data_IF_509385962879
#
_entry.id   IF_509385962879
#
_cell.length_a   1.000
_cell.length_b   1.000
_cell.length_c   1.000
_cell.angle_alpha   90.00
_cell.angle_beta   90.00
_cell.angle_gamma   90.00
#
_symmetry.space_group_name_H-M   'P 1'
#
loop_
_entity.id
_entity.type
_entity.pdbx_description
1 polymer ?
#
# COMPACT_ATOMS: atom_id res chain seq x y z
N UNK A 1 -30.38 -15.80 44.37
CA UNK A 1 -29.55 -14.09 43.84
C UNK A 1 -28.02 -14.47 43.41
N UNK A 2 -27.57 -15.73 44.01
CA UNK A 2 -26.04 -16.09 43.67
C UNK A 2 -25.75 -16.42 42.34
N UNK A 3 -27.07 -16.79 41.84
CA UNK A 3 -26.86 -17.87 40.57
C UNK A 3 -26.47 -17.03 39.20
N UNK A 4 -27.78 -15.61 39.42
CA UNK A 4 -27.77 -14.21 38.88
C UNK A 4 -26.62 -13.70 38.88
N UNK A 5 -25.69 -13.37 39.71
CA UNK A 5 -24.39 -12.72 40.36
C UNK A 5 -23.43 -13.63 39.06
N UNK A 6 -23.28 -15.12 39.50
CA UNK A 6 -22.52 -15.91 39.01
C UNK A 6 -23.04 -16.14 36.96
N UNK A 7 -23.85 -15.62 36.55
CA UNK A 7 -24.38 -15.87 35.16
C UNK A 7 -24.13 -14.10 34.89
N UNK A 8 -24.27 -13.06 34.97
CA UNK A 8 -23.86 -11.92 34.90
C UNK A 8 -21.79 -11.89 34.99
N UNK A 9 -21.59 -12.46 35.87
CA UNK A 9 -19.95 -12.27 36.19
C UNK A 9 -18.92 -12.90 34.90
N UNK A 10 -20.18 -14.41 34.27
CA UNK A 10 -19.33 -15.33 33.52
C UNK A 10 -19.80 -14.31 32.07
N UNK A 11 -20.89 -13.74 31.69
CA UNK A 11 -20.76 -13.39 30.50
C UNK A 11 -19.75 -11.97 30.63
N UNK A 12 -19.81 -10.95 31.31
CA UNK A 12 -18.83 -10.30 31.19
C UNK A 12 -17.08 -10.83 31.03
N UNK A 13 -16.52 -11.83 31.64
CA UNK A 13 -15.55 -12.40 31.50
C UNK A 13 -15.73 -13.25 30.33
N UNK A 14 -16.52 -13.28 29.56
CA UNK A 14 -16.78 -13.63 28.25
C UNK A 14 -16.52 -12.94 27.04
N UNK A 15 -17.68 -11.37 27.49
CA UNK A 15 -17.34 -10.62 26.64
C UNK A 15 -15.64 -9.68 26.50
N UNK A 16 -14.85 -9.79 27.74
CA UNK A 16 -13.79 -9.58 27.45
C UNK A 16 -12.96 -10.34 26.93
N UNK A 17 -13.06 -11.68 26.62
CA UNK A 17 -12.17 -12.56 25.74
C UNK A 17 -12.37 -12.49 24.32
N UNK A 18 -13.25 -11.95 23.81
CA UNK A 18 -14.12 -11.86 22.53
C UNK A 18 -13.11 -10.32 22.46
N UNK A 19 -13.18 -9.40 22.74
CA UNK A 19 -12.56 -8.18 22.62
C UNK A 19 -11.28 -8.02 22.65
N UNK A 20 -10.80 -8.79 23.50
CA UNK A 20 -9.00 -9.49 23.54
C UNK A 20 -8.59 -9.90 22.23
N UNK A 21 -9.25 -10.99 21.77
CA UNK A 21 -9.01 -11.48 20.64
C UNK A 21 -9.08 -10.61 19.55
N UNK A 22 -10.29 -10.33 19.20
CA UNK A 22 -10.38 -8.79 17.77
C UNK A 22 -9.28 -7.52 17.76
N UNK A 23 -8.66 -7.26 19.11
CA UNK A 23 -7.94 -6.06 18.81
C UNK A 23 -6.48 -6.78 18.28
N UNK A 24 -5.96 -8.12 18.33
CA UNK A 24 -4.99 -8.42 17.83
C UNK A 24 -4.80 -8.67 16.42
N UNK A 25 -5.82 -8.72 16.16
CA UNK A 25 -5.84 -8.86 14.22
C UNK A 25 -5.75 -7.40 13.50
N UNK A 26 -6.09 -6.68 13.81
CA UNK A 26 -5.50 -5.06 13.02
C UNK A 26 -4.44 -4.90 13.14
N UNK A 27 -3.64 -5.48 14.73
CA UNK A 27 -1.85 -5.32 14.65
C UNK A 27 -0.87 -5.91 13.77
N UNK A 28 -1.39 -6.69 12.33
CA UNK A 28 -0.49 -7.03 11.47
C UNK A 28 -0.56 -6.44 10.13
N UNK A 29 -1.52 -5.33 9.40
CA UNK A 29 -1.89 -5.23 8.20
C UNK A 29 -1.76 -3.68 8.48
N UNK A 30 -0.75 -3.32 7.76
CA UNK A 30 -0.50 -1.36 7.36
C UNK A 30 -2.10 -0.76 6.47
N UNK A 31 -1.63 0.03 6.43
CA UNK A 31 -2.88 1.34 6.08
C UNK A 31 -2.26 2.20 4.99
N UNK A 32 -3.19 2.50 3.97
CA UNK A 32 -2.70 3.70 2.97
C UNK A 32 -3.60 5.02 3.65
N UNK A 33 -2.58 6.37 3.32
CA UNK A 33 -3.20 7.55 4.07
C UNK A 33 -3.34 8.09 2.28
N UNK A 34 -4.42 8.49 1.90
CA UNK A 34 -4.30 9.44 1.03
C UNK A 34 -3.39 10.60 0.88
N UNK A 35 -2.60 11.57 0.18
CA UNK A 35 -2.39 12.79 -0.03
C UNK A 35 -2.77 13.60 -0.93
N UNK A 36 -3.93 14.75 -0.57
CA UNK A 36 -4.34 15.36 -1.48
C UNK A 36 -3.64 16.47 -1.97
N UNK A 37 -3.33 16.68 -3.41
CA UNK A 37 -2.54 17.79 -3.98
C UNK A 37 -2.85 18.53 -3.89
N UNK A 38 -3.82 19.46 -2.60
CA UNK A 38 -4.37 20.94 -2.74
C UNK A 38 -4.02 21.44 -1.41
N UNK A 39 -2.96 20.06 -0.43
CA UNK A 39 -2.74 20.94 0.92
C UNK A 39 -1.68 21.28 1.62
N UNK A 40 -0.84 21.24 0.22
CA UNK A 40 0.75 21.42 0.51
C UNK A 40 1.28 20.66 1.59
N UNK A 41 1.11 19.69 0.70
CA UNK A 41 1.61 17.89 1.46
C UNK A 41 2.28 17.39 0.37
N UNK A 42 3.25 16.33 0.49
CA UNK A 42 3.90 15.80 -0.22
C UNK A 42 3.62 15.39 -1.98
N UNK A 43 4.14 16.09 -2.44
CA UNK A 43 3.92 15.58 -4.05
C UNK A 43 4.63 14.65 -4.70
N UNK A 44 4.20 13.93 -5.59
CA UNK A 44 4.93 12.75 -6.71
C UNK A 44 6.39 13.77 -6.96
N UNK A 45 6.31 15.70 -7.81
CA UNK A 45 7.29 15.64 -7.94
C UNK A 45 8.42 16.40 -6.89
N UNK A 46 8.46 16.35 -5.55
CA UNK A 46 9.27 16.52 -4.41
C UNK A 46 9.68 14.74 -4.30
N UNK A 47 8.84 13.66 -4.41
CA UNK A 47 9.73 12.48 -4.23
C UNK A 47 10.90 11.77 -5.03
N UNK A 48 10.01 12.66 -6.45
CA UNK A 48 11.09 12.58 -8.25
C UNK A 48 12.30 13.53 -7.41
N UNK A 49 11.93 14.45 -7.12
CA UNK A 49 13.62 15.87 -6.76
C UNK A 49 14.39 15.36 -5.85
N UNK A 50 13.58 14.72 -4.89
CA UNK A 50 14.54 13.69 -3.37
C UNK A 50 14.96 12.36 -4.02
N UNK A 51 14.58 11.44 -5.23
CA UNK A 51 14.78 10.31 -5.44
C UNK A 51 15.67 9.57 -4.65
N UNK A 52 17.04 10.48 -4.00
CA UNK A 52 18.34 9.88 -3.68
C UNK A 52 18.20 9.03 -2.31
N UNK A 53 16.80 9.84 -1.48
CA UNK A 53 16.70 9.41 -0.43
C UNK A 53 15.89 8.21 -0.19
N UNK A 54 15.49 7.89 -1.52
CA UNK A 54 15.03 6.46 -1.26
C UNK A 54 15.43 5.00 -2.44
N UNK A 55 14.88 4.12 -1.76
CA UNK A 55 15.18 2.75 -2.62
C UNK A 55 13.48 3.05 -3.28
N UNK A 56 13.31 2.99 -4.52
CA UNK A 56 12.15 2.94 -5.33
C UNK A 56 11.99 2.19 -6.20
N UNK A 57 11.30 1.46 -6.27
CA UNK A 57 10.52 0.00 -6.98
C UNK A 57 9.25 0.67 -7.62
N UNK A 58 8.67 -0.44 -8.76
CA UNK A 58 7.75 -0.11 -9.73
C UNK A 58 6.93 -1.82 -9.76
N UNK A 59 5.95 -1.72 -10.06
CA UNK A 59 4.91 -3.33 -10.05
C UNK A 59 4.35 -2.82 -11.66
N UNK A 60 4.55 -4.09 -12.19
CA UNK A 60 3.72 -4.17 -13.39
C UNK A 60 3.40 -5.78 -13.41
N UNK A 61 2.70 -6.15 -14.90
CA UNK A 61 2.52 -7.91 -14.60
C UNK A 61 3.66 -7.94 -15.76
N UNK A 62 4.60 -7.87 -15.63
CA UNK A 62 5.93 -7.99 -16.78
C UNK A 62 7.09 -8.88 -16.37
N UNK A 63 7.57 -9.74 -16.71
CA UNK A 63 8.95 -10.40 -15.61
C UNK A 63 9.69 -9.48 -15.77
N UNK A 64 9.79 -8.89 -17.12
CA UNK A 64 11.17 -8.22 -17.55
C UNK A 64 11.11 -6.77 -17.17
N UNK A 65 12.19 -5.59 -17.49
CA UNK A 65 11.78 -4.12 -17.37
C UNK A 65 10.56 -3.66 -17.92
N UNK A 66 9.86 -2.73 -17.93
CA UNK A 66 8.95 -1.71 -18.44
C UNK A 66 8.90 -0.41 -18.14
N UNK A 67 9.00 0.68 -18.72
CA UNK A 67 8.88 2.01 -18.19
C UNK A 67 7.79 2.16 -18.52
N UNK A 68 6.68 1.40 -19.42
CA UNK A 68 5.49 2.09 -20.01
C UNK A 68 4.37 0.97 -19.87
N UNK A 69 4.50 0.53 -18.82
CA UNK A 69 3.54 -0.60 -17.87
C UNK A 69 3.38 -0.04 -16.33
N UNK A 70 3.93 0.48 -16.07
CA UNK A 70 4.33 0.25 -14.24
C UNK A 70 2.47 0.89 -14.41
N UNK A 71 2.04 -0.70 -12.59
CA UNK A 71 0.90 -0.34 -12.03
C UNK A 71 0.96 0.56 -11.06
N UNK A 72 1.87 0.57 -10.42
CA UNK A 72 2.46 1.96 -9.06
C UNK A 72 4.05 1.61 -8.63
N UNK A 73 4.02 2.57 -8.27
CA UNK A 73 5.52 2.83 -7.81
C UNK A 73 5.80 3.15 -5.88
N UNK A 74 6.81 2.75 -5.58
CA UNK A 74 6.36 2.94 -4.03
C UNK A 74 7.92 2.93 -4.03
N UNK A 75 7.99 4.15 -2.54
CA UNK A 75 9.49 4.98 -2.23
C UNK A 75 9.86 4.18 -0.71
N UNK A 76 10.61 3.22 -0.70
CA UNK A 76 11.09 3.13 0.68
C UNK A 76 12.05 4.49 1.38
N UNK A 77 12.09 5.25 2.09
CA UNK A 77 13.18 6.03 2.83
C UNK A 77 14.43 5.14 2.85
N UNK A 78 15.50 5.56 2.55
CA UNK A 78 16.89 5.14 3.22
C UNK A 78 16.88 5.36 4.56
N UNK A 79 16.86 6.36 4.86
CA UNK A 79 17.21 6.76 6.28
C UNK A 79 16.26 6.77 7.54
N UNK A 80 14.97 6.12 7.39
CA UNK A 80 14.25 5.63 8.36
C UNK A 80 14.98 4.19 9.13
N UNK A 81 13.95 3.60 10.04
CA UNK A 81 14.11 2.23 10.92
C UNK A 81 13.02 1.45 10.01
N UNK A 82 12.56 1.22 8.80
CA UNK A 82 11.65 0.49 8.51
C UNK A 82 11.89 0.29 6.97
N UNK A 83 11.47 -0.89 6.92
CA UNK A 83 12.01 -1.46 5.20
C UNK A 83 10.89 -1.85 4.56
N UNK A 84 10.55 -1.55 2.89
CA UNK A 84 9.29 -1.86 2.47
C UNK A 84 9.83 -2.89 1.48
N UNK A 85 8.97 -4.23 1.31
CA UNK A 85 9.64 -5.76 0.45
C UNK A 85 8.13 -6.09 -0.32
N UNK A 86 8.69 -6.55 -1.15
CA UNK A 86 7.69 -7.44 -2.14
C UNK A 86 8.04 -7.95 -3.22
N UNK A 87 7.72 -9.63 -3.43
CA UNK A 87 8.62 -9.82 -4.30
C UNK A 87 7.88 -9.73 -5.99
N UNK A 88 7.00 -9.08 -6.24
CA UNK A 88 6.83 -8.18 -7.78
C UNK A 88 7.56 -6.63 -7.63
N UNK A 89 8.33 -6.18 -7.20
CA UNK A 89 8.08 -4.93 -6.50
C UNK A 89 10.25 -4.90 -7.54
N UNK A 90 10.30 -4.10 -8.77
CA UNK A 90 11.37 -4.31 -9.28
C UNK A 90 11.94 -2.62 -9.12
N UNK A 91 13.06 -2.93 -8.29
CA UNK A 91 14.25 -1.99 -8.54
C UNK A 91 14.29 -0.84 -9.71
N UNK A 92 14.19 0.43 -8.95
CA UNK A 92 14.11 1.85 -10.52
C UNK A 92 14.79 2.13 -9.65
N UNK A 93 16.69 1.99 -11.23
CA UNK A 93 17.63 2.10 -11.37
C UNK A 93 18.10 4.27 -11.74
N UNK A 94 17.52 4.35 -12.42
CA UNK A 94 17.30 5.46 -12.99
C UNK A 94 16.16 6.42 -12.78
N UNK A 95 16.89 7.88 -12.39
CA UNK A 95 15.73 8.90 -11.58
C UNK A 95 14.80 9.23 -13.61
N UNK A 96 15.48 9.23 -14.46
CA UNK A 96 14.76 9.28 -15.99
C UNK A 96 13.95 8.02 -16.78
N UNK A 97 13.86 7.03 -16.03
CA UNK A 97 12.90 5.84 -15.90
C UNK A 97 11.68 6.10 -14.89
N UNK A 98 12.29 6.54 -13.32
CA UNK A 98 11.18 7.44 -12.65
C UNK A 98 10.47 8.31 -13.14
N UNK A 99 10.47 8.90 -13.81
CA UNK A 99 9.84 10.49 -14.72
C UNK A 99 8.88 10.01 -15.27
N UNK A 100 9.66 8.55 -16.43
CA UNK A 100 9.12 8.11 -17.37
C UNK A 100 7.53 7.01 -17.02
N UNK A 101 8.01 6.36 -16.26
CA UNK A 101 6.86 5.49 -15.16
C UNK A 101 5.75 6.17 -14.53
N UNK A 102 6.02 7.06 -13.69
CA UNK A 102 5.20 8.69 -13.38
C UNK A 102 4.09 8.95 -14.23
N UNK A 103 4.14 9.00 -15.58
CA UNK A 103 3.48 9.31 -17.07
C UNK A 103 3.13 8.37 -17.46
N UNK A 104 3.34 6.96 -17.15
CA UNK A 104 2.89 5.74 -18.11
C UNK A 104 1.55 5.67 -16.65
N UNK A 105 1.48 5.34 -15.76
CA UNK A 105 0.55 5.01 -14.49
C UNK A 105 -0.94 5.31 -15.29
N UNK A 106 -1.16 6.31 -15.42
CA UNK A 106 -2.65 6.53 -16.14
C UNK A 106 -2.73 6.15 -17.42
N UNK A 107 -2.16 6.38 -18.40
CA UNK A 107 -2.32 5.31 -19.95
C UNK A 107 -2.44 3.76 -19.43
N UNK A 108 -1.34 3.68 -18.88
CA UNK A 108 -1.26 2.06 -18.31
C UNK A 108 -2.76 1.41 -17.27
N UNK A 109 -3.48 2.59 -16.68
CA UNK A 109 -4.47 1.90 -15.79
C UNK A 109 -6.13 2.32 -16.55
N UNK A 110 -5.76 3.95 -16.81
CA UNK A 110 -7.23 4.60 -17.29
C UNK A 110 -7.65 4.77 -16.17
N UNK A 111 -6.77 5.64 -15.19
CA UNK A 111 -7.25 5.57 -13.91
C UNK A 111 -6.12 6.73 -13.48
N UNK A 112 -6.30 8.29 -12.76
CA UNK A 112 -5.76 8.94 -12.28
C UNK A 112 -5.08 8.43 -11.27
N UNK A 113 -3.34 8.71 -10.65
CA UNK A 113 -2.84 8.24 -9.42
C UNK A 113 -3.18 9.35 -8.56
N UNK A 114 -2.72 8.69 -7.31
CA UNK A 114 -2.90 9.35 -6.10
C UNK A 114 -1.76 9.04 -5.55
N UNK A 115 -0.96 9.80 -4.60
CA UNK A 115 0.07 9.53 -3.58
C UNK A 115 -0.69 9.11 -2.39
N UNK A 116 -0.26 8.14 -1.78
CA UNK A 116 -0.55 7.80 -0.49
C UNK A 116 0.75 7.40 0.44
N UNK A 117 0.92 7.84 2.18
CA UNK A 117 1.28 7.26 2.79
C UNK A 117 1.36 5.62 2.87
N UNK A 118 2.44 5.08 2.74
CA UNK A 118 2.00 3.73 3.63
C UNK A 118 2.48 3.40 5.31
N UNK A 119 1.56 3.38 5.48
CA UNK A 119 1.35 3.40 7.53
C UNK A 119 1.24 2.24 8.23
N UNK A 120 2.22 1.85 9.14
CA UNK A 120 1.92 0.75 10.34
C UNK A 120 0.35 0.78 11.00
N UNK A 121 0.21 -0.96 11.55
CA UNK A 121 -0.94 -0.48 11.92
C UNK A 121 -1.26 0.60 13.16
N UNK A 122 0.20 0.94 13.63
CA UNK A 122 0.05 1.84 15.10
C UNK A 122 0.14 3.35 14.59
N UNK A 123 0.07 3.57 12.80
CA UNK A 123 0.35 4.95 12.21
C UNK A 123 1.66 5.42 12.44
N UNK A 124 2.85 4.61 12.50
CA UNK A 124 4.31 4.50 11.71
C UNK A 124 4.47 4.62 10.77
N UNK A 125 5.33 5.65 10.01
CA UNK A 125 5.36 6.12 8.47
C UNK A 125 6.47 4.99 8.05
N UNK A 126 5.79 4.47 6.96
CA UNK A 126 6.97 3.50 5.67
C UNK A 126 7.29 3.79 4.99
N UNK A 127 7.04 4.86 4.08
CA UNK A 127 6.72 5.15 2.96
C UNK A 127 5.93 5.91 2.06
N UNK A 128 5.79 5.83 0.62
CA UNK A 128 5.01 6.45 -0.49
C UNK A 128 4.52 5.21 -1.12
N UNK A 129 3.82 5.10 -2.01
CA UNK A 129 3.03 4.90 -2.81
C UNK A 129 2.14 5.50 -3.71
N UNK A 130 2.21 5.48 -4.95
CA UNK A 130 1.93 5.80 -6.16
C UNK A 130 1.32 4.98 -7.40
N UNK A 131 -0.02 5.49 -7.23
CA UNK A 131 -0.49 4.25 -7.88
C UNK A 131 -2.09 4.64 -8.14
N UNK A 132 -2.87 4.16 -9.03
CA UNK A 132 -4.20 4.66 -10.12
C UNK A 132 -5.03 3.67 -9.18
N UNK A 133 -5.36 2.26 -9.04
CA UNK A 133 -5.97 0.92 -9.69
C UNK A 133 -5.80 -0.21 -7.93
N UNK A 134 -7.06 -0.24 -7.88
CA UNK A 134 -6.96 -1.76 -7.43
C UNK A 134 -6.87 -1.71 -5.19
N UNK A 135 -6.89 -2.71 -4.78
CA UNK A 135 -7.08 -3.03 -3.42
C UNK A 135 -4.59 -3.43 -3.32
N UNK A 136 -4.41 -2.56 -2.44
CA UNK A 136 -3.30 -2.63 -1.56
C UNK A 136 -3.08 -3.18 -0.44
N UNK A 137 -3.07 -4.55 -0.44
CA UNK A 137 -2.15 -5.19 0.94
C UNK A 137 -1.26 -5.06 1.15
N UNK A 138 -1.06 -4.42 3.06
CA UNK A 138 0.04 -4.15 3.50
C UNK A 138 -0.19 -5.11 4.65
N UNK A 139 0.93 -5.99 4.78
CA UNK A 139 1.23 -7.19 5.70
C UNK A 139 2.77 -6.74 6.94
N UNK A 140 2.63 -6.91 8.09
CA UNK A 140 3.65 -6.57 8.62
C UNK A 140 4.14 -8.52 8.79
N UNK A 141 5.71 -8.42 8.36
CA UNK A 141 6.43 -9.40 8.51
C UNK A 141 7.43 -9.68 9.65
N UNK A 142 7.79 -8.56 10.50
CA UNK A 142 8.00 -7.96 11.70
C UNK A 142 7.46 -6.31 11.82
N UNK A 143 8.18 -5.82 13.20
CA UNK A 143 8.31 -4.91 13.65
C UNK A 143 8.77 -3.95 13.13
N UNK A 144 9.79 -3.68 12.50
CA UNK A 144 9.91 -2.51 11.11
C UNK A 144 9.60 -3.20 9.44
N UNK A 145 9.43 -4.48 9.02
CA UNK A 145 9.78 -4.29 7.96
C UNK A 145 7.87 -4.98 7.72
N UNK A 146 7.20 -4.34 6.02
CA UNK A 146 6.22 -4.82 5.85
C UNK A 146 6.23 -4.83 4.22
N UNK A 147 5.93 -6.07 4.09
CA UNK A 147 5.49 -6.60 2.77
C UNK A 147 4.35 -6.05 2.20
N UNK A 148 4.51 -5.57 0.87
CA UNK A 148 3.37 -4.68 0.12
C UNK A 148 3.51 -5.97 -1.17
N UNK A 149 2.24 -6.61 -1.20
CA UNK A 149 1.34 -7.33 -2.02
C UNK A 149 1.15 -6.36 -3.49
N UNK A 150 1.18 -7.71 -4.11
CA UNK A 150 1.30 -6.88 -6.06
C UNK A 150 0.08 -5.80 -6.26
N UNK A 151 0.04 -4.81 -7.03
CA UNK A 151 -1.05 -3.97 -7.56
C UNK A 151 -2.01 -5.28 -8.17
N UNK A 152 -3.28 -5.02 -8.25
CA UNK A 152 -4.37 -5.57 -9.26
C UNK A 152 -4.22 -5.26 -10.33
N UNK A 153 -4.32 -6.04 -11.49
CA UNK A 153 -4.27 -5.57 -13.15
C UNK A 153 -5.62 -4.82 -13.36
N UNK A 154 -5.52 -4.35 -13.73
CA UNK A 154 -7.14 -2.54 -14.21
C UNK A 154 -7.69 -4.03 -15.25
N UNK A 155 -8.75 -4.57 -15.04
CA UNK A 155 -9.41 -5.29 -15.91
C UNK A 155 -9.61 -5.24 -17.67
N UNK A 156 -8.64 -5.73 -18.32
CA UNK A 156 -8.83 -5.33 -19.95
C UNK A 156 -10.46 -5.67 -19.83
N UNK A 157 -11.42 -4.19 -20.42
CA UNK A 157 -12.42 -3.99 -21.04
C UNK A 157 -12.36 -4.92 -22.08
N UNK A 158 -12.92 -6.18 -21.99
CA UNK A 158 -12.79 -7.35 -22.48
C UNK A 158 -13.81 -6.87 -23.83
N UNK A 159 -13.39 -7.02 -25.21
CA UNK A 159 -13.74 -6.33 -26.60
C UNK A 159 -15.31 -6.84 -26.51
N UNK A 160 -16.31 -6.13 -26.36
CA UNK A 160 -17.60 -6.08 -26.08
C UNK A 160 -17.92 -7.26 -27.23
N UNK A 161 -18.78 -8.25 -26.79
CA UNK A 161 -19.28 -9.17 -27.88
C UNK A 161 -20.94 -8.56 -27.73
N UNK A 162 -21.49 -7.81 -28.99
CA UNK A 162 -22.43 -7.22 -28.93
C UNK A 162 -23.68 -8.17 -28.64
N UNK A 163 -24.70 -7.69 -28.16
CA UNK A 163 -25.55 -8.37 -27.58
C UNK A 163 -26.43 -8.81 -28.75
N UNK A 164 -26.69 -10.10 -28.47
CA UNK A 164 -27.37 -11.30 -29.37
C UNK A 164 -28.52 -10.94 -30.53
#
# INVERSE_FOLDING_TARGET
MEIIKKSRFLSVFLLALIISGCASWQKNYGKLRILPESRNEVTIQDLINKWDDYNIYYSDQYEGFSVRSPLGIMFDPKGNDTTLVGDRWKKVEKQKDLIEMTKWIYPTTQYDPWLNEILGPDGRFYGYLYYSYGFVTLKMVDDNTMYVFNLEDPREEGDGEPPS
#
